data_IF_240894095356
#
_entry.id   IF_240894095356
#
_cell.length_a   1.000
_cell.length_b   1.000
_cell.length_c   1.000
_cell.angle_alpha   90.00
_cell.angle_beta   90.00
_cell.angle_gamma   90.00
#
_symmetry.space_group_name_H-M   'P 1'
#
loop_
_entity.id
_entity.type
_entity.pdbx_description
1 polymer ?
#
# COMPACT_ATOMS: atom_id res chain seq x y z
N UNK A 1 -12.08 -8.27 -13.80
CA UNK A 1 -11.95 -7.75 -13.29
C UNK A 1 -13.49 -6.98 -13.03
N UNK A 2 -14.26 -7.08 -13.90
CA UNK A 2 -15.21 -6.32 -14.22
C UNK A 2 -16.38 -7.18 -12.83
N UNK A 3 -16.49 -8.84 -12.29
CA UNK A 3 -17.33 -8.99 -11.40
C UNK A 3 -17.31 -8.47 -10.26
N UNK A 4 -15.99 -7.78 -9.88
CA UNK A 4 -16.38 -7.59 -8.58
C UNK A 4 -17.38 -6.33 -8.55
N UNK A 5 -17.88 -5.45 -7.45
CA UNK A 5 -18.73 -4.67 -7.32
C UNK A 5 -17.98 -3.21 -6.93
N UNK A 6 -18.14 -2.03 -7.29
CA UNK A 6 -17.71 -0.90 -6.43
C UNK A 6 -17.21 -0.88 -5.06
N UNK A 7 -17.97 -1.27 -4.20
CA UNK A 7 -17.97 -1.00 -2.78
C UNK A 7 -16.65 -2.29 -2.33
N UNK A 8 -17.02 -3.00 -3.05
CA UNK A 8 -15.75 -4.28 -3.01
C UNK A 8 -14.04 -3.79 -3.51
N UNK A 9 -14.20 -3.18 -4.66
CA UNK A 9 -13.27 -2.20 -4.69
C UNK A 9 -12.31 -1.79 -3.89
N UNK A 10 -13.74 -0.68 -3.21
CA UNK A 10 -12.88 0.26 -1.98
C UNK A 10 -12.95 0.01 -1.06
N UNK A 11 -13.16 -0.95 -0.55
CA UNK A 11 -13.13 -1.56 0.32
C UNK A 11 -11.48 -2.62 0.27
N UNK A 12 -11.10 -3.15 -0.60
CA UNK A 12 -10.28 -4.03 -0.75
C UNK A 12 -8.83 -2.66 -0.73
N UNK A 13 -9.30 -1.53 -1.45
CA UNK A 13 -8.12 -0.18 -1.47
C UNK A 13 -8.19 0.07 -0.10
N UNK A 14 -8.85 0.14 0.44
CA UNK A 14 -9.25 0.89 2.24
C UNK A 14 -8.31 0.39 3.00
N UNK A 15 -8.64 -1.25 2.94
CA UNK A 15 -7.84 -2.51 3.80
C UNK A 15 -6.48 -2.63 3.15
N UNK A 16 -6.21 -2.54 1.72
CA UNK A 16 -4.35 -2.34 1.40
C UNK A 16 -3.79 -1.35 1.68
N UNK A 17 -4.25 -0.48 1.76
CA UNK A 17 -3.80 1.00 2.63
C UNK A 17 -3.32 1.45 3.60
N UNK A 18 -4.74 0.46 4.35
CA UNK A 18 -4.32 0.09 5.69
C UNK A 18 -3.29 -0.62 6.31
N UNK A 19 -3.65 -1.55 6.03
CA UNK A 19 -2.09 -2.80 5.38
C UNK A 19 -0.85 -2.03 5.65
N UNK A 20 -0.59 -1.56 4.39
CA UNK A 20 0.42 -0.61 4.11
C UNK A 20 1.32 0.26 5.17
N UNK A 21 -0.31 1.09 5.66
CA UNK A 21 0.12 2.14 6.82
C UNK A 21 0.46 1.92 8.30
N UNK A 22 0.37 0.43 8.78
CA UNK A 22 0.11 -0.11 9.78
C UNK A 22 1.72 -1.11 10.00
N UNK A 23 1.79 -1.84 8.72
CA UNK A 23 2.90 -3.20 8.32
C UNK A 23 4.00 -2.18 8.42
N UNK A 24 4.06 -1.02 6.63
CA UNK A 24 4.98 -0.07 6.83
C UNK A 24 5.80 0.83 7.15
N UNK A 25 4.42 1.67 7.38
CA UNK A 25 4.65 3.16 8.57
C UNK A 25 5.29 2.46 9.85
N UNK A 26 4.28 1.14 10.91
CA UNK A 26 4.38 0.74 11.76
C UNK A 26 5.69 0.30 12.10
N UNK A 27 6.51 -0.24 11.21
CA UNK A 27 8.27 -0.53 11.01
C UNK A 27 8.73 0.33 11.79
N UNK A 28 8.95 1.97 11.43
CA UNK A 28 9.69 2.73 12.15
C UNK A 28 9.40 3.35 13.88
N UNK A 29 8.66 3.33 14.13
CA UNK A 29 8.31 3.65 15.59
C UNK A 29 8.75 2.30 16.24
N UNK A 30 8.14 0.90 15.53
CA UNK A 30 8.80 -0.43 16.30
C UNK A 30 10.33 -0.37 16.10
N UNK A 31 10.91 -0.63 15.41
CA UNK A 31 12.44 -0.52 15.27
C UNK A 31 12.89 1.12 16.30
N UNK A 32 12.23 1.78 16.46
CA UNK A 32 12.73 3.31 17.43
C UNK A 32 12.53 2.76 18.54
N UNK A 33 11.19 2.03 19.12
CA UNK A 33 11.19 1.93 20.87
C UNK A 33 12.22 0.85 21.13
N UNK A 34 11.74 -0.15 19.92
CA UNK A 34 13.22 -1.50 19.95
C UNK A 34 15.02 -0.78 20.34
N UNK A 35 14.88 -0.06 19.92
CA UNK A 35 16.10 0.47 20.21
C UNK A 35 16.46 1.79 21.19
N UNK A 36 15.54 2.48 21.73
CA UNK A 36 15.56 3.05 22.81
C UNK A 36 15.64 4.68 22.15
N UNK A 37 15.15 4.68 20.98
CA UNK A 37 15.22 6.10 20.27
C UNK A 37 16.91 6.78 19.57
N UNK A 38 17.34 5.72 19.51
CA UNK A 38 18.79 5.74 18.66
C UNK A 38 18.57 6.26 17.09
N UNK A 39 19.15 6.85 17.04
CA UNK A 39 19.33 6.99 15.06
C UNK A 39 19.59 5.61 14.28
N UNK A 40 18.89 5.74 13.18
CA UNK A 40 18.65 4.31 12.43
C UNK A 40 20.32 4.13 11.62
N UNK A 41 20.59 3.20 11.33
CA UNK A 41 21.61 2.85 10.89
C UNK A 41 21.14 2.42 9.72
N UNK A 42 22.43 2.40 8.52
CA UNK A 42 21.46 1.84 7.27
C UNK A 42 21.29 0.01 7.16
N UNK A 43 21.16 -0.72 8.03
CA UNK A 43 20.18 -1.86 8.40
C UNK A 43 19.12 -2.04 8.95
N UNK A 44 19.07 -0.83 9.84
CA UNK A 44 17.37 -0.62 10.13
C UNK A 44 16.65 0.38 8.95
N UNK A 45 17.32 0.93 8.44
CA UNK A 45 16.89 1.66 7.16
C UNK A 45 16.38 0.23 6.20
N UNK A 46 17.28 -0.23 5.96
CA UNK A 46 17.08 -2.06 5.07
C UNK A 46 15.88 -2.42 5.82
N UNK A 47 15.50 -2.78 6.61
CA UNK A 47 14.58 -3.53 7.58
C UNK A 47 13.15 -3.23 7.21
N UNK A 48 13.33 -1.55 7.76
CA UNK A 48 11.96 -0.47 7.12
C UNK A 48 11.63 -0.34 5.94
N UNK A 49 12.26 -0.57 5.00
CA UNK A 49 12.36 -1.02 3.38
C UNK A 49 11.95 -2.50 2.94
N UNK A 50 12.25 -3.21 3.59
CA UNK A 50 11.60 -4.60 3.54
C UNK A 50 10.69 -4.80 3.82
N UNK A 51 10.20 -4.30 5.46
CA UNK A 51 8.92 -4.28 5.36
C UNK A 51 7.67 -3.65 4.40
N UNK A 52 7.81 -2.25 3.81
CA UNK A 52 7.11 -1.54 3.07
C UNK A 52 6.92 -2.55 1.98
N UNK A 53 8.24 -3.24 1.35
CA UNK A 53 8.33 -3.90 0.03
C UNK A 53 7.24 -5.11 0.23
N UNK A 54 7.85 -5.86 1.10
CA UNK A 54 6.73 -7.07 1.83
C UNK A 54 5.59 -6.74 1.85
N UNK A 55 4.76 -5.96 2.50
CA UNK A 55 3.36 -5.64 2.49
C UNK A 55 2.74 -5.22 0.87
N UNK A 56 3.95 -4.69 0.87
CA UNK A 56 3.35 -4.26 -0.85
C UNK A 56 2.99 -5.61 -1.62
N UNK A 57 4.01 -6.57 -1.63
CA UNK A 57 3.91 -7.83 -1.92
C UNK A 57 2.60 -8.29 -1.91
N UNK A 58 2.42 -8.68 -0.30
CA UNK A 58 1.38 -9.55 0.59
C UNK A 58 0.10 -8.74 -0.50
N UNK A 59 0.06 -7.57 0.01
CA UNK A 59 -1.71 -6.91 -0.35
C UNK A 59 -2.02 -6.78 -1.61
N UNK A 60 -0.44 -7.22 -3.07
CA UNK A 60 -1.22 -7.13 -4.55
C UNK A 60 -1.75 -8.90 -4.27
N UNK A 61 -1.11 -9.88 -3.66
CA UNK A 61 -1.67 -11.03 -3.93
C UNK A 61 -3.36 -11.08 -3.26
N UNK A 62 -3.34 -10.28 -2.14
CA UNK A 62 -4.18 -10.61 -1.11
C UNK A 62 -5.44 -10.14 -1.96
N UNK A 63 -5.69 -8.33 -3.08
CA UNK A 63 -6.50 -7.83 -3.55
C UNK A 63 -5.96 -7.30 -4.77
N UNK A 64 -5.28 -7.52 -5.26
CA UNK A 64 -4.92 -7.10 -6.40
C UNK A 64 -5.87 -8.31 -7.69
N UNK A 65 -6.78 -9.06 -7.18
CA UNK A 65 -7.73 -9.75 -8.12
C UNK A 65 -8.94 -8.45 -8.18
N UNK A 66 -9.24 -7.95 -7.03
CA UNK A 66 -10.18 -7.46 -6.51
C UNK A 66 -10.74 -5.90 -7.07
N UNK A 67 -9.51 -4.98 -6.92
CA UNK A 67 -9.60 -4.05 -7.16
C UNK A 67 -8.61 -3.31 -8.09
N UNK A 68 -7.44 -4.41 -7.93
CA UNK A 68 -6.41 -3.94 -8.60
C UNK A 68 -4.91 -3.11 -7.91
N UNK A 69 -5.08 -3.35 -6.18
CA UNK A 69 -4.49 -2.82 -5.11
C UNK A 69 -3.38 -1.48 -5.50
N UNK A 70 -3.87 -0.52 -6.20
CA UNK A 70 -3.62 0.48 -6.29
C UNK A 70 -2.98 0.77 -5.15
N UNK A 71 -3.62 1.51 -4.00
CA UNK A 71 -3.50 1.52 -2.28
C UNK A 71 -2.47 2.65 -2.37
N UNK A 72 -2.50 3.36 -3.21
CA UNK A 72 -1.54 4.56 -3.46
C UNK A 72 -2.87 5.63 -4.49
N UNK A 73 -2.66 7.28 -4.55
CA UNK A 73 -3.42 7.83 -5.33
C UNK A 73 -2.85 8.41 -6.58
N UNK A 74 -1.24 8.52 -6.37
CA UNK A 74 -0.98 8.50 -7.48
C UNK A 74 -0.36 7.64 -8.33
N UNK A 75 -0.57 6.18 -7.87
CA UNK A 75 -0.17 5.03 -8.83
C UNK A 75 -1.34 4.89 -9.66
N UNK A 76 -2.49 5.59 -8.96
CA UNK A 76 -4.27 5.39 -9.25
C UNK A 76 -4.44 6.94 -10.52
N UNK A 77 -3.81 8.16 -9.94
CA UNK A 77 -3.68 8.91 -11.35
C UNK A 77 -3.00 8.51 -12.13
N UNK A 78 -1.83 8.31 -12.20
CA UNK A 78 -1.01 7.31 -13.13
C UNK A 78 -1.32 5.90 -13.95
N UNK A 79 -1.72 5.61 -13.40
CA UNK A 79 -2.34 4.62 -14.48
C UNK A 79 -3.74 5.06 -15.24
N UNK A 80 -4.75 6.30 -14.72
CA UNK A 80 -5.67 6.87 -15.37
C UNK A 80 -5.11 7.31 -16.38
N UNK A 81 -3.82 8.64 -16.61
CA UNK A 81 -2.86 8.87 -17.21
C UNK A 81 -2.52 7.99 -18.57
N UNK A 82 -2.27 6.62 -17.98
CA UNK A 82 -1.58 6.12 -18.93
C UNK A 82 -2.89 4.99 -19.89
N UNK A 83 -3.97 5.94 -19.69
CA UNK A 83 -5.09 5.44 -20.03
C UNK A 83 -5.67 3.71 -19.85
N UNK A 84 -5.10 3.09 -18.32
CA UNK A 84 -4.81 1.63 -17.96
C UNK A 84 -5.99 1.83 -16.82
N UNK A 85 -6.39 2.85 -16.16
CA UNK A 85 -7.66 2.61 -15.48
C UNK A 85 -9.20 4.09 -16.00
N UNK A 86 -10.19 3.16 -15.30
CA UNK A 86 -11.14 4.54 -15.89
C UNK A 86 -11.25 5.69 -15.24
N UNK A 87 -11.01 7.07 -15.59
CA UNK A 87 -11.06 8.37 -14.90
C UNK A 87 -12.10 8.48 -13.99
N UNK A 88 -13.26 7.59 -14.38
CA UNK A 88 -14.81 7.96 -13.36
C UNK A 88 -14.71 7.60 -12.11
N UNK A 89 -13.51 6.75 -11.90
CA UNK A 89 -13.22 5.73 -10.68
C UNK A 89 -12.19 6.30 -9.79
N UNK A 90 -11.74 7.71 -10.72
CA UNK A 90 -10.26 8.11 -9.59
C UNK A 90 -11.13 9.34 -8.92
N UNK A 91 -10.51 9.21 -7.40
CA UNK A 91 -11.46 9.99 -6.93
C UNK A 91 -10.95 11.37 -7.05
N UNK A 92 -12.19 12.38 -6.69
CA UNK A 92 -12.21 13.55 -7.08
C UNK A 92 -11.54 14.33 -6.39
#
# INVERSE_FOLDING_TARGET
MDENRLWQKLAAEFLGTAFLVFVGVGSVPALAIARGGEPFTGAELGFISLAFGTIVVVTVYVFGYISGNHINPAVTLGLAVARKFPWKLVPA
#
